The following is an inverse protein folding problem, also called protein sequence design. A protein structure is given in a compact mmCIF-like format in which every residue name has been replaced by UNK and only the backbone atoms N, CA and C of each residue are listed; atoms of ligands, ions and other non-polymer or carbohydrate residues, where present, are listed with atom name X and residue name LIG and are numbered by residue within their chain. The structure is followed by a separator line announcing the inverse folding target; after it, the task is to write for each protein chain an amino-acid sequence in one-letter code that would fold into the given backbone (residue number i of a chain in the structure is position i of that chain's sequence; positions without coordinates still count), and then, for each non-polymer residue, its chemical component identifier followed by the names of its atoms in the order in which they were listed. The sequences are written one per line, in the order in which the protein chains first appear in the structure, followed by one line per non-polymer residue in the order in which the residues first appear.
data_IF_459687821593
#
_entry.id   IF_459687821593
#
_cell.length_a   1.000
_cell.length_b   1.000
_cell.length_c   1.000
_cell.angle_alpha   90.00
_cell.angle_beta   90.00
_cell.angle_gamma   90.00
#
_symmetry.space_group_name_H-M   'P 1'
#
loop_
_entity.id
_entity.type
_entity.pdbx_description
1 polymer ?
#
# COMPACT_ATOMS: atom_id res chain seq x y z
N UNK A 1 -17.49 13.15 5.91
CA UNK A 1 -18.27 12.19 5.07
C UNK A 1 -17.73 12.23 3.71
N UNK A 2 -17.12 11.05 3.21
CA UNK A 2 -17.03 11.19 1.46
C UNK A 2 -18.45 11.57 0.93
N UNK A 3 -18.06 12.57 0.03
CA UNK A 3 -19.41 13.02 -1.46
C UNK A 3 -19.87 11.88 -1.31
N UNK A 4 -21.03 11.80 -2.03
CA UNK A 4 -22.12 10.44 -2.27
C UNK A 4 -21.19 10.21 -3.81
N UNK A 5 -21.16 8.98 -3.38
CA UNK A 5 -20.34 8.45 -5.25
C UNK A 5 -21.82 8.60 -6.45
N UNK A 6 -21.48 8.94 -7.87
CA UNK A 6 -22.05 8.73 -8.60
C UNK A 6 -21.89 7.48 -9.36
N UNK A 7 -21.33 6.88 -9.33
CA UNK A 7 -20.60 5.49 -9.67
C UNK A 7 -20.00 4.55 -8.78
N UNK A 8 -20.11 3.57 -8.67
CA UNK A 8 -19.15 2.74 -7.93
C UNK A 8 -19.17 1.49 -8.67
N UNK A 9 -18.11 1.16 -9.09
CA UNK A 9 -17.53 -0.32 -9.87
C UNK A 9 -16.59 -1.00 -9.44
N UNK A 10 -16.44 -2.31 -9.71
CA UNK A 10 -14.78 -2.98 -9.75
C UNK A 10 -13.95 -2.93 -10.67
N UNK A 11 -12.88 -2.82 -11.07
CA UNK A 11 -12.04 -2.50 -12.12
C UNK A 11 -10.59 -2.79 -11.59
N UNK A 12 -9.97 -3.22 -12.96
CA UNK A 12 -8.41 -3.40 -12.33
C UNK A 12 -7.77 -2.15 -12.67
N UNK A 13 -6.39 -2.02 -11.89
CA UNK A 13 -5.73 -0.97 -12.28
C UNK A 13 -4.48 -1.02 -13.21
N UNK A 14 -4.98 -0.49 -14.66
CA UNK A 14 -4.43 -0.83 -16.04
C UNK A 14 -2.73 -0.06 -15.90
N UNK A 15 -2.80 1.63 -15.13
CA UNK A 15 -1.64 1.87 -15.20
C UNK A 15 -2.40 3.23 -14.19
N UNK A 16 -0.68 3.47 -13.79
CA UNK A 16 -0.97 5.13 -12.26
C UNK A 16 -0.16 5.92 -12.79
N UNK A 17 -0.78 7.02 -12.83
CA UNK A 17 0.09 8.17 -13.09
C UNK A 17 0.34 9.01 -11.26
N UNK A 18 1.32 9.93 -11.57
CA UNK A 18 1.40 10.59 -10.19
C UNK A 18 -0.13 11.32 -9.60
N UNK A 19 -0.81 11.31 -10.48
CA UNK A 19 -2.69 11.72 -9.42
C UNK A 19 -3.30 11.28 -9.68
N UNK A 20 -3.60 10.12 -10.91
CA UNK A 20 -4.79 9.62 -11.48
C UNK A 20 -3.86 8.01 -11.96
N UNK A 21 -5.65 7.07 -11.86
CA UNK A 21 -5.22 5.89 -11.72
C UNK A 21 -6.10 5.46 -13.10
N UNK A 22 -5.64 4.72 -14.23
CA UNK A 22 -6.74 4.03 -15.34
C UNK A 22 -7.06 2.38 -14.97
N UNK A 23 -8.72 2.57 -14.67
CA UNK A 23 -8.90 1.32 -14.43
C UNK A 23 -9.57 0.50 -15.33
N UNK A 24 -9.39 -1.01 -15.51
CA UNK A 24 -10.67 -1.44 -16.67
C UNK A 24 -11.16 -1.29 -15.78
N UNK A 25 -12.66 -1.49 -16.10
CA UNK A 25 -13.75 -1.86 -15.48
C UNK A 25 -14.73 -2.90 -15.73
N UNK A 26 -14.81 -3.97 -14.58
CA UNK A 26 -15.20 -5.15 -15.04
C UNK A 26 -16.54 -5.22 -14.73
N UNK A 27 -17.03 -5.23 -14.11
CA UNK A 27 -18.42 -5.25 -13.40
C UNK A 27 -18.90 -3.45 -12.62
N UNK A 28 -20.03 -2.68 -13.31
CA UNK A 28 -20.90 -1.65 -12.56
C UNK A 28 -21.72 -2.34 -11.37
N UNK A 29 -21.15 -1.76 -10.49
CA UNK A 29 -22.15 -2.19 -9.23
C UNK A 29 -23.70 -1.22 -8.73
N UNK A 30 -23.26 0.45 -9.08
CA UNK A 30 -24.05 1.47 -8.81
C UNK A 30 -24.17 2.05 -9.39
N UNK A 31 -25.17 3.20 -10.10
CA UNK A 31 -24.92 4.17 -10.89
C UNK A 31 -24.04 4.46 -12.20
N UNK A 32 -23.63 5.32 -12.72
CA UNK A 32 -22.88 5.35 -14.49
C UNK A 32 -22.07 5.83 -14.21
N UNK A 33 -21.34 5.32 -15.03
CA UNK A 33 -19.83 5.87 -15.84
C UNK A 33 -19.88 6.65 -17.41
N UNK A 34 -21.15 7.12 -17.70
CA UNK A 34 -21.60 7.72 -18.95
C UNK A 34 -20.82 9.06 -19.00
N UNK A 35 -20.05 9.34 -20.32
CA UNK A 35 -19.41 10.15 -19.95
C UNK A 35 -17.98 9.91 -19.94
N UNK A 36 -17.65 9.12 -18.74
CA UNK A 36 -16.02 9.03 -18.17
C UNK A 36 -15.33 7.35 -18.65
N UNK A 37 -15.89 7.14 -19.15
CA UNK A 37 -15.81 5.49 -19.91
C UNK A 37 -15.28 5.76 -21.46
N UNK A 38 -14.02 5.19 -21.68
CA UNK A 38 -13.64 4.78 -23.32
C UNK A 38 -13.22 3.06 -23.31
N UNK A 39 -13.86 2.51 -23.98
CA UNK A 39 -13.51 1.14 -24.10
C UNK A 39 -13.16 0.58 -22.94
N UNK A 40 -14.04 0.45 -22.00
CA UNK A 40 -14.04 -0.27 -20.67
C UNK A 40 -13.08 0.22 -19.93
N UNK A 41 -12.27 2.07 -19.98
CA UNK A 41 -11.55 2.36 -19.63
C UNK A 41 -11.79 3.87 -18.97
N UNK A 42 -11.52 3.56 -17.40
CA UNK A 42 -11.69 5.05 -17.06
C UNK A 42 -10.96 5.33 -15.99
N UNK A 43 -10.56 6.95 -16.21
CA UNK A 43 -9.21 7.51 -15.45
C UNK A 43 -10.22 8.14 -14.00
N UNK A 44 -9.77 7.80 -12.62
CA UNK A 44 -9.98 8.59 -11.78
C UNK A 44 -8.71 8.93 -10.97
N UNK A 45 -9.32 10.21 -10.33
CA UNK A 45 -8.26 11.07 -9.84
C UNK A 45 -8.33 10.92 -8.40
N UNK A 46 -6.82 10.58 -7.76
CA UNK A 46 -6.60 10.14 -6.17
C UNK A 46 -5.62 11.24 -5.69
N UNK A 47 -4.90 12.69 -6.77
CA UNK A 47 -3.94 12.67 -6.05
C UNK A 47 -2.59 12.27 -4.85
N UNK A 48 -2.22 12.79 -4.55
CA UNK A 48 -1.00 12.20 -3.98
C UNK A 48 -1.28 10.09 -3.28
N UNK A 49 -2.40 10.15 -3.24
CA UNK A 49 -2.91 8.77 -2.69
C UNK A 49 -2.61 8.20 -3.64
N UNK A 50 -2.69 7.99 -5.09
CA UNK A 50 -2.54 6.84 -5.79
C UNK A 50 -1.57 6.16 -5.99
N UNK A 51 -0.40 6.58 -5.29
CA UNK A 51 0.91 5.50 -4.84
C UNK A 51 0.41 4.18 -3.99
N UNK A 52 -0.56 4.33 -3.25
CA UNK A 52 -1.27 2.84 -2.67
C UNK A 52 -2.03 2.00 -3.83
N UNK A 53 -2.04 2.48 -4.62
CA UNK A 53 -2.95 1.47 -5.80
C UNK A 53 -1.88 0.86 -6.17
N UNK A 54 -1.80 -0.84 -6.42
CA UNK A 54 -1.18 -1.56 -7.11
C UNK A 54 -1.63 -2.07 -8.70
N UNK A 55 -0.85 -1.69 -9.95
CA UNK A 55 -0.62 -2.18 -11.05
C UNK A 55 -1.31 -3.64 -10.96
N UNK A 56 -1.79 -3.95 -12.04
CA UNK A 56 -2.62 -5.50 -11.74
C UNK A 56 -3.44 -5.87 -10.37
N UNK A 57 -4.11 -4.81 -9.88
CA UNK A 57 -4.82 -5.34 -8.97
C UNK A 57 -6.45 -4.78 -8.89
N UNK A 58 -6.99 -5.72 -8.83
CA UNK A 58 -8.79 -5.44 -8.30
C UNK A 58 -8.87 -4.47 -7.37
N UNK A 59 -10.18 -3.58 -7.35
CA UNK A 59 -10.22 -2.98 -6.30
C UNK A 59 -11.94 -2.58 -6.30
N UNK A 60 -12.43 -1.72 -5.84
CA UNK A 60 -13.98 -1.81 -5.52
C UNK A 60 -13.49 0.16 -5.54
N UNK A 61 -14.25 0.49 -6.57
CA UNK A 61 -14.18 2.14 -7.02
C UNK A 61 -15.65 3.04 -6.78
N UNK A 62 -15.64 4.05 -5.53
CA UNK A 62 -16.91 4.68 -5.55
C UNK A 62 -16.30 6.07 -6.00
N UNK A 63 -17.14 6.55 -7.10
CA UNK A 63 -16.29 7.68 -8.16
C UNK A 63 -17.26 9.23 -7.54
N UNK A 64 -16.83 9.83 -7.97
CA UNK A 64 -17.70 11.07 -7.97
C UNK A 64 -16.96 12.14 -8.74
N UNK A 65 -18.00 13.08 -9.69
CA UNK A 65 -17.19 14.29 -10.83
C UNK A 65 -16.38 15.41 -9.72
N UNK A 66 -15.49 15.65 -9.85
CA UNK A 66 -14.16 16.34 -9.38
C UNK A 66 -14.90 18.05 -9.53
N UNK A 67 -15.30 18.55 -9.02
CA UNK A 67 -15.85 20.18 -9.33
C UNK A 67 -14.39 20.70 -9.99
N UNK A 68 -13.35 20.63 -9.70
CA UNK A 68 -12.25 21.43 -10.60
C UNK A 68 -11.47 21.09 -11.87
N UNK A 69 -11.85 19.08 -11.76
CA UNK A 69 -10.70 18.96 -12.98
C UNK A 69 -12.42 18.41 -14.42
N UNK A 70 -13.03 18.37 -13.50
CA UNK A 70 -14.73 17.97 -14.08
C UNK A 70 -13.84 15.83 -14.71
N UNK A 71 -13.32 15.32 -14.18
CA UNK A 71 -12.63 13.70 -14.26
C UNK A 71 -13.36 13.70 -12.84
N UNK A 72 -13.57 11.74 -12.76
CA UNK A 72 -14.23 11.68 -11.69
C UNK A 72 -12.73 11.61 -10.65
N UNK A 73 -13.07 11.36 -9.54
CA UNK A 73 -12.59 11.49 -7.93
C UNK A 73 -12.73 10.31 -6.99
N UNK A 74 -11.52 10.25 -6.34
CA UNK A 74 -11.98 8.92 -5.53
C UNK A 74 -10.95 9.11 -4.08
N UNK A 75 -11.10 8.41 -3.14
CA UNK A 75 -10.42 8.52 -1.66
C UNK A 75 -9.94 7.57 -1.44
N UNK A 76 -8.61 7.18 -1.22
CA UNK A 76 -8.11 5.64 -0.15
C UNK A 76 -7.86 6.38 1.27
N UNK A 77 -7.77 7.58 1.66
CA UNK A 77 -7.57 7.66 3.43
C UNK A 77 -8.81 8.46 4.02
N UNK A 78 -8.87 7.79 4.98
CA UNK A 78 -9.83 7.52 5.78
C UNK A 78 -11.03 6.87 5.78
N UNK A 79 -11.05 5.79 4.54
CA UNK A 79 -12.10 4.81 4.18
C UNK A 79 -12.27 3.95 5.69
N UNK A 80 -12.95 4.01 6.21
CA UNK A 80 -13.60 3.12 7.30
C UNK A 80 -14.01 1.28 6.17
N UNK A 81 -13.29 0.64 6.80
CA UNK A 81 -13.72 -0.97 6.58
C UNK A 81 -15.52 -0.95 6.29
N UNK A 82 -15.57 -1.49 5.17
CA UNK A 82 -17.39 -1.97 5.06
C UNK A 82 -17.71 -3.08 6.02
N UNK A 83 -16.72 -3.46 6.10
CA UNK A 83 -17.34 -4.95 7.24
C UNK A 83 -16.00 -5.99 7.78
N UNK A 84 -16.27 -6.58 8.59
CA UNK A 84 -15.40 -7.81 8.87
C UNK A 84 -16.53 -8.71 8.50
N UNK A 85 -16.28 -9.49 7.45
CA UNK A 85 -17.34 -10.17 7.20
C UNK A 85 -17.72 -11.24 7.80
N UNK A 86 -17.52 -11.34 8.87
CA UNK A 86 -18.58 -12.00 10.46
C UNK A 86 -19.47 -12.14 11.05
N UNK A 87 -19.75 -10.29 10.34
CA UNK A 87 -20.11 -9.58 11.77
C UNK A 87 -22.08 -9.46 10.42
N UNK A 88 -22.08 -9.75 9.50
CA UNK A 88 -22.96 -9.39 8.42
C UNK A 88 -23.49 -10.99 8.53
N UNK A 89 -23.46 -11.94 8.56
CA UNK A 89 -23.85 -12.91 8.55
C UNK A 89 -25.03 -13.11 10.00
N UNK A 90 -26.29 -13.23 10.12
CA UNK A 90 -27.22 -13.30 11.21
C UNK A 90 -27.90 -12.28 11.60
N UNK A 91 -26.97 -10.90 11.66
CA UNK A 91 -27.44 -9.99 12.30
C UNK A 91 -28.39 -9.02 12.12
N UNK A 92 -29.51 -9.28 10.85
CA UNK A 92 -30.83 -8.15 10.96
C UNK A 92 -30.44 -7.04 10.74
N UNK A 93 -28.91 -6.83 10.53
CA UNK A 93 -28.74 -5.12 10.34
C UNK A 93 -28.85 -5.07 8.83
N UNK A 94 -29.09 -3.68 8.57
CA UNK A 94 -29.32 -3.33 6.86
C UNK A 94 -28.05 -3.53 6.38
N UNK A 95 -28.15 -4.04 5.14
CA UNK A 95 -26.24 -3.55 4.29
C UNK A 95 -26.51 -2.39 4.67
N UNK A 96 -24.83 -2.11 4.76
CA UNK A 96 -24.80 -0.27 4.73
C UNK A 96 -25.13 0.32 3.38
N UNK A 97 -25.18 1.63 3.33
CA UNK A 97 -25.14 2.41 1.85
C UNK A 97 -23.97 2.51 1.76
N UNK A 98 -22.82 1.36 1.66
CA UNK A 98 -21.49 1.81 1.33
C UNK A 98 -21.45 1.99 -0.46
N UNK A 99 -22.02 1.76 -0.85
CA UNK A 99 -22.15 2.10 -2.91
C UNK A 99 -22.29 3.77 -2.52
N UNK A 100 -22.88 4.33 -1.54
CA UNK A 100 -22.85 5.95 -1.90
C UNK A 100 -21.63 6.63 -1.75
N UNK A 101 -21.00 6.40 -1.30
CA UNK A 101 -19.38 6.56 -0.88
C UNK A 101 -17.99 7.26 -2.10
N UNK A 102 -17.76 8.01 -2.79
CA UNK A 102 -16.55 8.28 -3.18
C UNK A 102 -15.26 7.74 -2.43
N UNK A 103 -15.13 6.43 -2.08
CA UNK A 103 -14.07 6.06 -2.40
C UNK A 103 -13.19 4.35 -2.68
N UNK A 104 -12.21 4.12 -2.23
CA UNK A 104 -11.42 2.90 -3.08
C UNK A 104 -11.29 2.49 -2.18
N UNK A 105 -11.56 0.55 -2.45
CA UNK A 105 -11.52 -0.20 -1.05
C UNK A 105 -10.93 -1.40 -1.74
N UNK A 106 -10.01 -2.51 -1.12
CA UNK A 106 -10.02 -3.79 -1.60
C UNK A 106 -10.83 -4.46 -2.20
N UNK A 107 -11.43 -5.39 -3.28
CA UNK A 107 -12.54 -6.51 -3.63
C UNK A 107 -13.31 -6.92 -2.37
N UNK A 108 -12.43 -7.44 -1.27
CA UNK A 108 -13.10 -7.81 -0.20
C UNK A 108 -13.63 -7.05 0.92
N UNK A 109 -13.40 -5.81 0.53
CA UNK A 109 -14.26 -4.65 1.02
C UNK A 109 -13.75 -3.98 2.19
N UNK A 110 -11.78 -4.52 2.58
CA UNK A 110 -11.41 -3.82 3.28
C UNK A 110 -10.81 -2.47 2.85
N UNK A 111 -10.31 -1.85 3.78
CA UNK A 111 -9.85 -0.34 3.70
C UNK A 111 -8.29 -0.96 3.07
N UNK A 112 -7.83 -0.16 1.96
CA UNK A 112 -6.50 0.16 1.76
C UNK A 112 -5.45 0.46 2.49
N UNK A 113 -4.86 0.00 2.87
CA UNK A 113 -3.56 0.74 4.17
C UNK A 113 -2.82 1.38 3.43
N UNK A 114 -2.75 2.62 4.25
CA UNK A 114 -2.18 4.24 3.58
C UNK A 114 -0.90 3.92 4.62
N UNK A 115 -0.50 3.40 5.72
CA UNK A 115 0.82 3.35 6.53
C UNK A 115 1.63 2.98 6.00
N UNK A 116 2.61 3.83 6.43
CA UNK A 116 4.17 3.68 5.97
C UNK A 116 4.68 2.06 6.52
N UNK A 117 4.32 1.66 7.74
CA UNK A 117 4.69 0.55 7.78
C UNK A 117 4.44 -0.82 7.07
N UNK A 118 2.75 -1.05 6.53
CA UNK A 118 2.13 -1.58 5.80
C UNK A 118 3.36 -2.32 4.74
N UNK A 119 3.80 -1.55 3.92
CA UNK A 119 5.19 -2.14 3.16
C UNK A 119 6.52 -2.62 3.60
N UNK A 120 6.38 -2.89 5.09
CA UNK A 120 7.60 -3.80 5.83
C UNK A 120 6.81 -5.04 6.42
N UNK A 121 5.39 -4.67 6.49
CA UNK A 121 4.73 -6.48 7.32
C UNK A 121 4.80 -6.69 5.41
N UNK A 122 4.56 -6.87 4.16
CA UNK A 122 4.11 -7.43 3.42
C UNK A 122 5.55 -8.20 3.04
N UNK A 123 6.56 -8.00 3.82
CA UNK A 123 7.89 -8.68 3.25
C UNK A 123 8.77 -8.90 4.78
N UNK A 124 7.91 -10.39 5.26
CA UNK A 124 8.95 -10.30 6.65
C UNK A 124 10.32 -10.55 6.69
N UNK A 125 10.83 -10.56 5.41
CA UNK A 125 12.06 -10.91 5.45
C UNK A 125 13.02 -9.52 5.57
N UNK A 126 12.46 -8.42 5.07
CA UNK A 126 12.98 -7.24 4.93
C UNK A 126 13.29 -6.85 6.65
N UNK A 127 12.21 -6.98 7.25
CA UNK A 127 11.74 -7.29 8.67
C UNK A 127 13.46 -7.62 9.67
N UNK A 128 13.58 -8.99 9.33
CA UNK A 128 14.78 -9.79 9.91
C UNK A 128 16.00 -9.26 9.54
N UNK A 129 15.96 -8.88 8.36
CA UNK A 129 17.40 -8.18 7.50
C UNK A 129 17.79 -6.86 8.37
N UNK A 130 16.77 -5.75 8.19
CA UNK A 130 16.61 -4.43 9.00
C UNK A 130 17.32 -4.75 10.92
N UNK A 131 16.65 -5.79 11.46
CA UNK A 131 16.99 -6.02 12.49
C UNK A 131 18.40 -6.77 13.26
N UNK A 132 18.57 -7.94 12.03
CA UNK A 132 19.55 -9.03 12.26
C UNK A 132 21.06 -8.10 11.85
N UNK A 133 20.57 -7.15 10.79
CA UNK A 133 22.39 -7.01 10.15
C UNK A 133 23.06 -6.07 11.01
N UNK A 134 22.55 -5.11 11.61
CA UNK A 134 23.27 -3.84 12.48
C UNK A 134 24.20 -4.68 13.47
N UNK A 135 23.23 -5.91 14.61
CA UNK A 135 23.72 -6.50 15.50
C UNK A 135 25.39 -7.13 14.79
N UNK A 136 24.73 -7.77 13.58
CA UNK A 136 25.96 -8.62 13.37
C UNK A 136 26.89 -7.98 12.74
N UNK A 137 26.61 -6.73 12.32
CA UNK A 137 28.10 -5.89 11.53
C UNK A 137 28.71 -5.81 12.69
N UNK A 138 28.07 -5.24 14.05
CA UNK A 138 29.15 -4.82 15.24
C UNK A 138 29.70 -5.74 15.64
N UNK A 139 29.24 -7.15 15.95
CA UNK A 139 29.65 -8.79 16.11
C UNK A 139 31.24 -8.50 15.26
N UNK A 140 30.83 -8.68 13.98
CA UNK A 140 32.08 -8.86 12.87
C UNK A 140 33.08 -8.05 13.52
N UNK A 141 32.75 -6.47 13.18
CA UNK A 141 33.52 -5.85 14.08
C UNK A 141 34.44 -5.84 14.95
N UNK A 142 33.71 -6.06 15.84
CA UNK A 142 34.18 -6.71 17.86
C UNK A 142 35.25 -7.96 17.30
N UNK A 143 34.63 -9.03 16.58
CA UNK A 143 35.98 -9.93 16.25
C UNK A 143 36.81 -9.72 14.95
N UNK A 144 36.56 -9.30 14.48
CA UNK A 144 38.47 -8.33 13.71
C UNK A 144 38.93 -7.65 14.45
N UNK A 145 38.81 -7.27 15.38
CA UNK A 145 39.61 -6.53 16.30
C UNK A 145 40.15 -7.34 17.39
N UNK A 146 39.34 -7.60 17.79
CA UNK A 146 40.26 -8.77 18.78
C UNK A 146 41.09 -9.74 17.85
N UNK A 147 40.93 -10.30 16.94
CA UNK A 147 41.49 -11.06 15.92
C UNK A 147 43.19 -10.31 15.86
N UNK A 148 43.03 -8.73 15.39
CA UNK A 148 44.43 -7.87 15.24
C UNK A 148 44.56 -7.78 16.51
N UNK A 149 44.23 -7.60 17.92
CA UNK A 149 45.02 -7.76 19.13
C UNK A 149 45.63 -8.80 19.38
N UNK A 150 45.15 -10.33 19.14
CA UNK A 150 45.80 -11.35 18.98
C UNK A 150 47.29 -11.40 17.78
N UNK A 151 47.39 -11.40 16.78
CA UNK A 151 47.84 -11.39 15.63
C UNK A 151 49.27 -10.57 16.17
N UNK A 152 49.65 -9.48 17.02
CA UNK A 152 50.71 -8.48 17.25
C UNK A 152 51.20 -9.11 18.38
N UNK A 153 51.53 -10.31 18.52
CA UNK A 153 52.71 -10.52 19.26
C UNK A 153 54.08 -9.73 19.08
N UNK A 154 54.32 -9.30 20.16
CA UNK A 154 56.14 -8.50 20.50
C UNK A 154 56.94 -9.39 20.04
N UNK A 155 57.46 -8.80 18.42
CA UNK A 155 58.84 -9.42 18.29
C UNK A 155 59.62 -9.11 19.30
N UNK A 156 60.55 -10.21 20.03
CA UNK A 156 61.38 -10.38 20.87
C UNK A 156 62.52 -9.58 19.92
N UNK A 157 63.48 -8.35 20.19
CA UNK A 157 64.46 -7.99 19.99
C UNK A 157 65.23 -9.22 20.52
N UNK A 158 66.28 -10.21 19.29
CA UNK A 158 67.76 -10.86 20.23
C UNK A 158 68.66 -9.70 21.10
N UNK A 159 68.90 -9.83 21.69
CA UNK A 159 69.98 -9.05 23.12
C UNK A 159 71.49 -9.46 22.20
N UNK A 160 72.05 -8.43 21.85
CA UNK A 160 73.13 -7.64 21.77
C UNK A 160 74.31 -8.52 22.63
N UNK A 161 75.26 -9.37 22.39
CA UNK A 161 76.03 -10.02 23.60
C UNK A 161 77.17 -8.85 22.89
N UNK A 162 78.09 -8.28 23.97
CA UNK A 162 79.15 -7.80 24.16
C UNK A 162 80.10 -8.71 24.33
#
# INVERSE_FOLDING_TARGET
MPPTAIAVFVGTVISVDPVNAVFDVQQMRAGSLEGYIAINKVEVRYGADVKYLKTNKSYIVGANPDAVSLKLSSTIRDTAELFGGAQVVGSNKKCPEFEAAARTLHTDGTAISTSILGTLFEQPWRIAVAVLLPPVLVLMGLFGLVWLRRGTKPVKRPARKK
#
